data_IF_387470919141
#
_entry.id   IF_387470919141
#
_cell.length_a   1.000
_cell.length_b   1.000
_cell.length_c   1.000
_cell.angle_alpha   90.00
_cell.angle_beta   90.00
_cell.angle_gamma   90.00
#
_symmetry.space_group_name_H-M   'P 1'
#
loop_
_entity.id
_entity.type
_entity.pdbx_description
1 polymer ?
#
# COMPACT_ATOMS: atom_id res chain seq x y z
N UNK A 1 1.96 -6.50 18.98
CA UNK A 1 1.10 -6.45 17.80
C UNK A 1 1.53 -5.16 17.23
N UNK A 2 1.62 -5.71 15.74
CA UNK A 2 2.16 -4.74 15.06
C UNK A 2 0.64 -5.16 13.48
N UNK A 3 0.76 -3.81 12.74
CA UNK A 3 -0.30 -3.45 11.53
C UNK A 3 0.87 -3.47 10.29
N UNK A 4 0.63 -3.64 9.03
CA UNK A 4 0.99 -3.32 8.15
C UNK A 4 -0.26 -3.08 7.04
N UNK A 5 0.24 -1.78 6.71
CA UNK A 5 -0.99 -1.28 5.49
C UNK A 5 -0.28 -0.96 4.26
N UNK A 6 -0.48 -1.73 2.76
CA UNK A 6 -0.09 -1.25 1.59
C UNK A 6 -0.95 -0.38 0.74
N UNK A 7 -0.46 0.70 0.57
CA UNK A 7 -1.47 1.79 -0.56
C UNK A 7 -1.00 1.41 -1.87
N UNK A 8 -1.75 1.60 -2.65
CA UNK A 8 -1.67 1.63 -4.08
C UNK A 8 -2.51 2.24 -4.90
N UNK A 9 -1.67 3.24 -5.60
CA UNK A 9 -2.77 3.97 -6.76
C UNK A 9 -4.17 2.86 -7.10
N UNK A 10 -5.20 3.16 -7.46
CA UNK A 10 -6.57 2.99 -8.23
C UNK A 10 -5.83 2.47 -9.56
N UNK A 11 -6.45 1.48 -10.08
CA UNK A 11 -6.22 0.80 -10.96
C UNK A 11 -6.83 1.63 -12.29
N UNK A 12 -8.03 2.56 -11.93
CA UNK A 12 -8.00 3.36 -13.25
C UNK A 12 -7.52 4.81 -12.93
N UNK A 13 -6.52 4.83 -12.20
CA UNK A 13 -5.25 5.96 -11.73
C UNK A 13 -4.32 5.78 -12.96
N UNK A 14 -3.49 6.58 -13.41
CA UNK A 14 -2.47 6.56 -14.28
C UNK A 14 -0.83 6.74 -13.03
N UNK A 15 -0.41 5.69 -13.40
CA UNK A 15 1.21 5.64 -12.60
C UNK A 15 2.12 6.13 -13.32
N UNK A 16 2.68 7.33 -13.15
CA UNK A 16 3.94 7.18 -14.08
C UNK A 16 4.96 6.97 -13.29
N UNK A 17 4.83 6.37 -12.01
CA UNK A 17 6.43 6.08 -12.05
C UNK A 17 6.75 4.89 -11.75
N UNK A 18 5.71 3.87 -11.70
CA UNK A 18 5.45 2.78 -12.60
C UNK A 18 5.95 2.09 -13.59
N UNK A 19 5.29 3.11 -14.61
CA UNK A 19 5.81 3.36 -16.28
C UNK A 19 6.73 3.24 -16.59
N UNK A 20 7.33 4.37 -15.55
CA UNK A 20 9.06 4.99 -15.91
C UNK A 20 9.75 3.91 -15.46
N UNK A 21 9.31 2.27 -14.68
CA UNK A 21 10.12 1.58 -13.84
C UNK A 21 10.10 0.48 -15.01
N UNK A 22 8.75 0.28 -15.43
CA UNK A 22 8.76 -0.70 -16.37
C UNK A 22 9.67 -0.30 -18.04
N UNK A 23 9.60 1.20 -18.23
CA UNK A 23 10.55 1.55 -19.46
C UNK A 23 11.78 1.15 -19.15
N UNK A 24 12.32 1.55 -18.02
CA UNK A 24 13.59 1.48 -18.03
C UNK A 24 14.22 -0.55 -17.79
N UNK A 25 13.18 -1.11 -17.10
CA UNK A 25 13.25 -2.43 -17.37
C UNK A 25 12.99 -3.16 -18.77
N UNK A 26 12.63 -2.65 -19.60
CA UNK A 26 12.55 -2.98 -21.10
C UNK A 26 13.59 -2.35 -21.82
N UNK A 27 13.92 -1.23 -21.60
CA UNK A 27 15.77 -0.91 -21.86
C UNK A 27 17.15 -1.81 -21.41
N UNK A 28 17.02 -2.42 -20.13
CA UNK A 28 17.51 -3.10 -19.68
C UNK A 28 17.28 -4.61 -20.38
N UNK A 29 16.73 -5.04 -21.13
CA UNK A 29 16.08 -6.61 -21.57
C UNK A 29 15.58 -7.22 -20.74
N UNK A 30 14.49 -7.08 -19.53
CA UNK A 30 14.24 -7.37 -19.16
C UNK A 30 12.51 -8.09 -20.17
N UNK A 31 12.26 -8.66 -20.59
CA UNK A 31 10.88 -8.95 -21.54
C UNK A 31 10.09 -9.58 -20.64
N UNK A 32 10.16 -10.23 -19.93
CA UNK A 32 9.07 -10.91 -19.34
C UNK A 32 8.11 -10.09 -17.87
N UNK A 33 8.40 -8.91 -18.17
CA UNK A 33 7.75 -8.08 -16.92
C UNK A 33 6.44 -7.23 -17.70
N UNK A 34 4.98 -7.33 -18.03
CA UNK A 34 4.03 -6.67 -18.78
C UNK A 34 3.83 -5.45 -18.02
N UNK A 35 3.80 -5.11 -16.73
CA UNK A 35 3.33 -3.78 -16.55
C UNK A 35 3.78 -3.09 -14.80
N UNK A 36 4.23 -2.60 -14.34
CA UNK A 36 4.90 -2.34 -12.60
C UNK A 36 3.82 -1.45 -12.45
N UNK A 37 3.57 -1.61 -11.45
CA UNK A 37 2.79 -0.47 -10.14
C UNK A 37 3.83 -0.43 -8.79
N UNK A 38 3.59 0.62 -8.16
CA UNK A 38 4.55 1.31 -7.67
C UNK A 38 2.91 1.91 -6.28
N UNK A 39 3.70 1.58 -4.89
CA UNK A 39 2.83 1.60 -4.30
C UNK A 39 3.62 1.98 -2.54
N UNK A 40 2.93 2.21 -1.62
CA UNK A 40 3.73 2.61 -0.62
C UNK A 40 3.15 1.50 0.56
N UNK A 41 4.15 0.98 1.81
CA UNK A 41 3.93 0.48 2.57
C UNK A 41 4.47 0.74 3.85
N UNK A 42 3.67 0.59 4.98
CA UNK A 42 3.51 1.28 6.13
C UNK A 42 3.47 -0.08 7.36
N UNK A 43 4.32 -0.12 8.60
CA UNK A 43 4.56 -0.62 9.52
C UNK A 43 3.99 -0.20 10.76
N UNK A 44 2.75 -0.14 11.59
CA UNK A 44 2.68 0.25 12.56
C UNK A 44 2.63 -0.61 13.80
N UNK A 45 3.36 0.18 14.45
CA UNK A 45 3.66 -0.35 15.94
C UNK A 45 2.85 -0.15 16.89
N UNK A 46 1.69 -1.13 17.47
CA UNK A 46 0.65 -0.85 17.91
C UNK A 46 0.92 -0.79 19.56
N UNK A 47 0.04 0.06 20.32
CA UNK A 47 0.18 -0.41 22.07
C UNK A 47 -0.79 -1.79 22.26
N UNK A 48 0.21 -2.49 22.73
CA UNK A 48 0.00 -4.17 23.60
C UNK A 48 -1.85 -3.69 24.36
N UNK A 49 -2.16 -2.57 24.74
CA UNK A 49 -3.06 -2.57 25.41
C UNK A 49 -4.24 -2.25 24.99
N UNK A 50 -4.24 -2.64 23.62
CA UNK A 50 -5.21 -2.63 22.59
C UNK A 50 -6.11 -4.24 22.13
N UNK A 51 -7.31 -4.77 22.33
CA UNK A 51 -7.53 -5.52 22.00
C UNK A 51 -7.75 -5.81 19.93
N UNK A 52 -7.94 -6.88 19.77
CA UNK A 52 -8.71 -7.44 18.31
C UNK A 52 -8.69 -6.38 17.54
N UNK A 53 -9.94 -6.31 18.02
CA UNK A 53 -11.02 -5.86 17.63
C UNK A 53 -10.69 -4.47 17.51
N UNK A 54 -10.37 -3.32 18.69
CA UNK A 54 -10.01 -1.71 19.07
C UNK A 54 -8.47 -1.75 17.55
N UNK A 55 -7.88 -2.18 17.97
CA UNK A 55 -6.69 -2.40 16.95
C UNK A 55 -7.07 -2.19 15.41
N UNK A 56 -7.85 -3.43 15.19
CA UNK A 56 -8.92 -3.37 13.73
C UNK A 56 -9.36 -2.10 13.11
N UNK A 57 -10.18 -1.85 14.29
CA UNK A 57 -10.59 -0.51 14.01
C UNK A 57 -9.82 0.91 13.94
N UNK A 58 -9.13 0.85 14.98
CA UNK A 58 -8.02 2.10 14.46
C UNK A 58 -6.91 2.17 13.46
N UNK A 59 -6.49 0.89 13.14
CA UNK A 59 -5.77 0.83 11.91
C UNK A 59 -6.60 1.45 10.41
N UNK A 60 -7.97 0.17 10.41
CA UNK A 60 -8.58 1.01 9.02
C UNK A 60 -8.81 2.21 9.36
N UNK A 61 -9.08 3.15 10.64
CA UNK A 61 -9.71 4.29 10.20
C UNK A 61 -7.77 5.42 10.01
N UNK A 62 -6.99 4.85 10.22
CA UNK A 62 -5.48 5.44 10.00
C UNK A 62 -5.28 5.29 8.88
N UNK A 63 -5.56 4.13 8.20
CA UNK A 63 -5.20 3.68 6.73
C UNK A 63 -5.90 4.69 6.00
N UNK A 64 -7.32 5.07 6.12
CA UNK A 64 -8.29 5.35 5.49
C UNK A 64 -7.95 6.88 5.39
N UNK A 65 -8.05 7.52 6.66
CA UNK A 65 -8.47 9.44 7.08
C UNK A 65 -6.62 9.61 6.54
N UNK A 66 -5.48 8.86 7.04
CA UNK A 66 -4.22 9.48 7.18
C UNK A 66 -3.44 9.35 6.18
N UNK A 67 -3.26 7.68 5.93
CA UNK A 67 -2.46 6.81 4.88
C UNK A 67 -2.36 7.08 3.22
N UNK A 68 -4.30 7.08 2.75
CA UNK A 68 -4.56 6.88 1.76
C UNK A 68 -5.15 7.99 1.44
N UNK A 69 -4.99 8.87 0.11
CA UNK A 69 -5.75 9.48 -0.58
C UNK A 69 -7.28 8.72 -1.15
N UNK A 70 -8.21 9.11 -0.69
CA UNK A 70 -9.39 7.92 -1.21
C UNK A 70 -9.69 8.02 -2.27
N UNK A 71 -9.36 9.13 -2.80
CA UNK A 71 -9.84 9.92 -4.29
C UNK A 71 -9.07 8.88 -5.57
N UNK A 72 -7.89 8.54 -5.24
CA UNK A 72 -7.01 8.08 -6.65
C UNK A 72 -6.21 6.47 -5.71
N UNK A 73 -5.86 6.46 -4.72
CA UNK A 73 -5.52 5.12 -3.83
C UNK A 73 -6.41 4.11 -3.29
N UNK A 74 -6.34 3.04 -3.27
CA UNK A 74 -6.46 2.04 -2.31
C UNK A 74 -5.81 1.22 -0.78
N UNK A 75 -6.26 0.94 0.03
CA UNK A 75 -5.14 0.57 1.09
C UNK A 75 -5.88 -1.45 1.22
N UNK A 76 -5.35 -2.15 1.25
CA UNK A 76 -4.94 -3.23 2.34
C UNK A 76 -4.41 -3.21 3.69
N UNK A 77 -4.54 -4.54 4.54
CA UNK A 77 -3.69 -4.12 5.73
C UNK A 77 -4.15 -5.63 6.68
N UNK A 78 -2.87 -6.32 7.25
CA UNK A 78 -2.73 -7.23 8.04
C UNK A 78 -2.51 -6.87 9.73
N UNK A 79 -2.87 -7.39 10.48
CA UNK A 79 -2.56 -7.20 11.60
C UNK A 79 -1.54 -8.45 12.03
N UNK A 80 -0.54 -8.51 12.95
CA UNK A 80 0.06 -9.72 13.38
C UNK A 80 0.24 -9.39 14.80
N UNK A 81 0.38 -10.04 15.85
CA UNK A 81 0.38 -10.37 17.49
C UNK A 81 1.88 -10.44 17.53
#
# INVERSE_FOLDING_TARGET
MKAYVTVMLKTTVLDPQGKTIHGALKKMGYKGVDAVRQGKFFELALDGGLDKSAAKAEVERIAKDVLTNPVIEEFSYRIED
#
